data_IF_310328280002
#
_entry.id   IF_310328280002
#
_cell.length_a   1.000
_cell.length_b   1.000
_cell.length_c   1.000
_cell.angle_alpha   90.00
_cell.angle_beta   90.00
_cell.angle_gamma   90.00
#
_symmetry.space_group_name_H-M   'P 1'
#
loop_
_entity.id
_entity.type
_entity.pdbx_description
1 polymer ?
#
# COMPACT_ATOMS: atom_id res chain seq x y z
N UNK A 1 6.25 -7.32 -31.65
CA UNK A 1 5.35 -7.33 -30.71
C UNK A 1 6.04 -6.98 -29.24
N UNK A 2 5.11 -5.62 -29.23
CA UNK A 2 5.66 -5.06 -28.20
C UNK A 2 6.12 -5.53 -26.86
N UNK A 3 6.84 -5.51 -26.32
CA UNK A 3 7.66 -5.69 -24.99
C UNK A 3 6.33 -5.40 -23.58
N UNK A 4 5.51 -5.23 -23.46
CA UNK A 4 4.82 -5.32 -22.32
C UNK A 4 5.52 -5.56 -20.90
N UNK A 5 6.30 -4.89 -20.64
CA UNK A 5 6.79 -4.91 -18.91
C UNK A 5 5.87 -5.14 -18.11
N UNK A 6 5.94 -6.33 -17.69
CA UNK A 6 5.39 -7.03 -16.57
C UNK A 6 5.20 -5.94 -15.22
N UNK A 7 3.90 -5.40 -14.70
CA UNK A 7 4.35 -4.88 -13.44
C UNK A 7 4.86 -5.56 -12.13
N UNK A 8 6.03 -4.89 -11.99
CA UNK A 8 6.83 -5.76 -10.80
C UNK A 8 6.54 -6.23 -9.53
N UNK A 9 5.76 -4.73 -8.68
CA UNK A 9 4.84 -5.36 -7.66
C UNK A 9 3.84 -6.09 -7.42
N UNK A 10 3.25 -6.67 -8.64
CA UNK A 10 2.31 -7.22 -8.49
C UNK A 10 3.01 -8.43 -8.93
N UNK A 11 4.28 -8.97 -9.14
CA UNK A 11 4.79 -10.26 -9.75
C UNK A 11 5.39 -10.15 -7.92
N UNK A 12 5.74 -9.27 -7.61
CA UNK A 12 6.59 -10.02 -6.06
C UNK A 12 4.86 -10.07 -5.20
N UNK A 13 4.03 -9.36 -5.28
CA UNK A 13 2.70 -10.28 -4.49
C UNK A 13 2.22 -11.40 -5.03
N UNK A 14 2.26 -11.87 -6.24
CA UNK A 14 2.14 -12.77 -6.72
C UNK A 14 3.12 -14.46 -6.11
N UNK A 15 4.24 -13.88 -5.96
CA UNK A 15 5.45 -14.71 -5.50
C UNK A 15 5.01 -14.87 -3.64
N UNK A 16 4.95 -13.73 -3.40
CA UNK A 16 4.70 -13.81 -1.85
C UNK A 16 3.48 -14.76 -1.20
N UNK A 17 2.49 -14.54 -2.23
CA UNK A 17 1.45 -15.44 -2.35
C UNK A 17 0.96 -16.99 -2.70
N UNK A 18 2.13 -17.80 -3.26
CA UNK A 18 2.25 -18.69 -3.80
C UNK A 18 1.47 -18.67 -5.04
N UNK A 19 1.55 -17.42 -6.24
CA UNK A 19 0.61 -18.16 -7.26
C UNK A 19 -0.30 -17.08 -7.57
N UNK A 20 -0.67 -16.98 -9.37
CA UNK A 20 -1.64 -16.36 -9.84
C UNK A 20 -2.95 -16.62 -9.19
N UNK A 21 -3.33 -17.71 -9.27
CA UNK A 21 -4.36 -18.84 -8.53
C UNK A 21 -5.02 -18.12 -7.26
N UNK A 22 -3.76 -18.39 -6.27
CA UNK A 22 -3.94 -17.69 -5.05
C UNK A 22 -3.90 -16.57 -4.85
N UNK A 23 -3.43 -15.32 -5.18
CA UNK A 23 -3.96 -14.36 -5.23
C UNK A 23 -5.33 -13.67 -5.59
N UNK A 24 -5.05 -14.43 -6.68
CA UNK A 24 -6.76 -14.16 -7.21
C UNK A 24 -8.09 -14.58 -6.56
N UNK A 25 -7.57 -15.93 -5.69
CA UNK A 25 -8.65 -16.43 -4.84
C UNK A 25 -9.09 -15.95 -3.48
N UNK A 26 -7.81 -15.07 -3.01
CA UNK A 26 -7.75 -14.06 -1.79
C UNK A 26 -8.17 -12.40 -2.00
N UNK A 27 -8.24 -12.06 -3.45
CA UNK A 27 -8.98 -11.10 -3.82
C UNK A 27 -10.23 -10.96 -3.68
N UNK A 28 -10.81 -12.65 -4.52
CA UNK A 28 -12.27 -12.96 -5.00
C UNK A 28 -11.86 -12.23 -6.44
N UNK A 29 -11.35 -12.52 -7.17
CA UNK A 29 -11.47 -11.91 -8.65
C UNK A 29 -11.20 -13.30 -9.43
N UNK A 30 -11.48 -13.03 -10.81
CA UNK A 30 -10.99 -14.18 -11.59
C UNK A 30 -9.86 -14.03 -11.83
N UNK A 31 -8.88 -15.35 -12.24
CA UNK A 31 -7.41 -15.27 -12.26
C UNK A 31 -7.20 -14.30 -13.75
N UNK A 32 -7.66 -14.38 -14.09
CA UNK A 32 -7.61 -13.42 -15.63
C UNK A 32 -7.22 -12.10 -15.29
N UNK A 33 -8.01 -11.47 -14.08
CA UNK A 33 -8.08 -10.37 -14.14
C UNK A 33 -6.83 -9.58 -13.53
N UNK A 34 -5.75 -10.72 -12.66
CA UNK A 34 -4.78 -10.91 -12.79
C UNK A 34 -3.55 -10.72 -13.16
N UNK A 35 -3.68 -11.34 -14.35
CA UNK A 35 -2.87 -11.41 -15.49
C UNK A 35 -3.35 -9.56 -16.20
N UNK A 36 -4.55 -9.29 -16.39
CA UNK A 36 -4.74 -7.98 -17.20
C UNK A 36 -4.45 -7.12 -15.51
N UNK A 37 -4.10 -6.95 -14.54
CA UNK A 37 -3.47 -5.87 -13.76
C UNK A 37 -1.75 -6.13 -14.08
N UNK A 38 -1.16 -7.54 -14.64
CA UNK A 38 0.37 -7.53 -14.84
C UNK A 38 0.56 -6.69 -15.94
N UNK A 39 -0.05 -7.07 -16.93
CA UNK A 39 0.31 -6.22 -17.88
C UNK A 39 -0.72 -5.31 -18.35
N UNK A 40 -1.43 -4.40 -17.46
CA UNK A 40 -2.29 -3.41 -17.92
C UNK A 40 -1.98 -2.65 -16.56
N UNK A 41 -3.19 -1.71 -16.21
CA UNK A 41 -3.52 -0.53 -15.12
C UNK A 41 -4.02 -1.38 -14.20
N UNK A 42 -3.54 -1.82 -13.19
CA UNK A 42 -4.37 -2.43 -11.63
C UNK A 42 -5.26 -0.95 -11.04
N UNK A 43 -6.40 -1.50 -10.70
CA UNK A 43 -7.19 -0.54 -9.63
C UNK A 43 -6.40 0.01 -8.49
N UNK A 44 -7.08 1.16 -8.68
CA UNK A 44 -6.26 1.67 -6.98
C UNK A 44 -6.95 1.00 -5.74
N UNK A 45 -7.95 0.60 -5.45
CA UNK A 45 -8.69 0.01 -4.78
C UNK A 45 -8.18 -1.02 -4.26
N UNK A 46 -7.77 -1.95 -5.75
CA UNK A 46 -7.10 -3.03 -5.71
C UNK A 46 -5.86 -3.27 -5.11
N UNK A 47 -5.22 -2.47 -5.52
CA UNK A 47 -3.64 -2.07 -5.29
C UNK A 47 -3.71 -1.94 -3.63
N UNK A 48 -4.14 -1.39 -2.90
CA UNK A 48 -4.71 -1.58 -1.43
C UNK A 48 -5.04 -2.38 -1.03
N UNK A 49 -6.11 -3.31 -1.46
CA UNK A 49 -6.65 -4.58 -0.97
C UNK A 49 -5.26 -5.62 -1.47
N UNK A 50 -4.23 -5.92 -2.24
CA UNK A 50 -2.98 -6.36 -2.56
C UNK A 50 -1.80 -6.55 -1.48
N UNK A 51 -1.92 -4.80 -0.99
CA UNK A 51 -1.10 -4.71 -0.20
C UNK A 51 -1.54 -4.96 1.29
N UNK A 52 -2.51 -5.13 1.78
CA UNK A 52 -2.99 -5.62 3.14
C UNK A 52 -3.20 -7.07 3.38
N UNK A 53 -3.10 -7.78 1.84
CA UNK A 53 -3.17 -9.35 1.76
C UNK A 53 -1.36 -10.11 1.46
N UNK A 54 -0.59 -8.89 1.38
CA UNK A 54 0.63 -9.53 1.10
C UNK A 54 1.76 -8.79 1.32
N UNK A 55 1.47 -7.77 1.85
CA UNK A 55 2.15 -6.65 2.62
C UNK A 55 3.25 -5.89 1.33
N UNK A 56 3.09 -6.34 -0.05
CA UNK A 56 3.67 -5.16 -0.91
C UNK A 56 3.41 -3.95 -0.74
N UNK A 57 4.06 -2.96 -0.96
CA UNK A 57 3.74 -1.50 -0.69
C UNK A 57 3.17 -1.07 -1.84
N UNK A 58 1.73 -0.56 -1.84
CA UNK A 58 1.08 -0.18 -3.59
C UNK A 58 1.58 1.29 -4.23
N UNK A 59 2.37 1.72 -3.47
CA UNK A 59 3.06 2.26 -4.27
C UNK A 59 4.45 1.40 -5.32
N UNK A 60 4.81 -0.24 -5.15
CA UNK A 60 4.88 -0.93 -5.65
C UNK A 60 4.40 -1.10 -7.12
N UNK A 61 3.20 -1.38 -6.64
CA UNK A 61 1.80 -1.33 -7.49
C UNK A 61 1.76 -0.84 -9.06
N UNK A 62 1.73 0.35 -8.09
CA UNK A 62 1.31 1.61 -8.54
C UNK A 62 1.83 2.78 -8.26
N UNK A 63 3.05 2.98 -8.89
CA UNK A 63 3.89 4.69 -8.50
C UNK A 63 3.19 5.91 -9.16
N UNK A 64 2.55 5.71 -10.34
CA UNK A 64 1.64 6.67 -10.43
C UNK A 64 0.68 7.43 -10.17
N UNK A 65 0.26 6.48 -8.87
CA UNK A 65 -0.93 6.77 -8.08
C UNK A 65 0.24 7.67 -6.07
N UNK A 66 0.62 6.51 -6.15
CA UNK A 66 1.01 6.20 -4.63
C UNK A 66 2.69 6.79 -4.58
N UNK A 67 3.67 6.78 -5.45
CA UNK A 67 4.51 7.45 -5.38
C UNK A 67 4.53 8.78 -4.41
N UNK A 68 4.37 9.19 -3.52
CA UNK A 68 4.50 10.00 -2.65
C UNK A 68 6.23 10.88 -2.93
N UNK A 69 5.84 12.12 -3.56
CA UNK A 69 6.98 12.99 -3.61
C UNK A 69 7.23 13.30 -2.33
N UNK A 70 8.38 12.48 -1.49
CA UNK A 70 8.84 13.01 -0.40
C UNK A 70 8.12 12.67 1.38
N UNK A 71 8.80 12.01 1.68
CA UNK A 71 8.88 11.99 3.33
C UNK A 71 7.98 12.63 3.94
N UNK A 72 7.07 11.45 4.38
CA UNK A 72 6.47 11.31 6.09
C UNK A 72 7.29 10.94 6.95
N UNK A 73 8.56 12.00 6.91
CA UNK A 73 9.37 12.31 8.49
C UNK A 73 8.74 13.19 9.24
N UNK A 74 7.72 13.28 10.19
CA UNK A 74 7.77 13.77 11.21
C UNK A 74 6.36 14.07 11.61
N UNK A 75 6.09 12.67 12.74
CA UNK A 75 5.05 12.66 13.93
C UNK A 75 5.96 13.06 14.87
N UNK A 76 6.61 14.52 15.38
CA UNK A 76 7.31 14.19 16.28
C UNK A 76 6.33 14.31 17.55
N UNK A 77 6.26 13.24 18.25
CA UNK A 77 5.93 12.88 19.22
C UNK A 77 6.21 13.71 21.08
N UNK A 78 6.24 14.88 20.42
CA UNK A 78 7.18 16.15 21.49
C UNK A 78 5.94 17.32 21.56
N UNK A 79 5.89 17.44 22.87
CA UNK A 79 4.95 18.67 23.34
C UNK A 79 3.27 18.50 23.54
N UNK A 80 2.92 17.57 23.72
CA UNK A 80 1.36 18.54 24.49
C UNK A 80 2.27 18.26 26.38
N UNK A 81 2.40 19.12 26.72
CA UNK A 81 2.25 19.39 27.89
C UNK A 81 1.08 18.74 28.62
N UNK A 82 1.15 18.20 29.58
CA UNK A 82 -0.01 17.63 30.52
C UNK A 82 0.10 18.86 31.42
N UNK A 83 -0.93 19.91 31.46
CA UNK A 83 -1.09 21.19 31.92
C UNK A 83 -1.61 20.71 32.73
N UNK A 84 -0.61 20.03 34.29
CA UNK A 84 -1.08 20.41 35.59
C UNK A 84 0.32 21.28 36.40
N UNK A 85 -1.34 21.82 37.28
CA UNK A 85 -0.36 22.92 38.07
C UNK A 85 -0.49 23.99 37.59
N UNK A 86 -0.96 25.54 38.33
CA UNK A 86 -0.88 26.18 38.77
C UNK A 86 -2.00 26.28 40.18
N UNK A 87 -1.52 26.39 41.64
CA UNK A 87 -1.90 26.72 42.46
C UNK A 87 -1.94 28.25 42.76
N UNK A 88 -3.52 28.80 42.99
CA UNK A 88 -3.48 29.93 43.72
C UNK A 88 -3.53 30.23 44.92
N UNK A 89 -2.56 30.09 45.60
CA UNK A 89 -2.90 30.80 47.30
C UNK A 89 -3.18 31.97 46.58
N UNK A 90 -4.25 32.34 47.38
CA UNK A 90 -4.57 34.06 47.51
C UNK A 90 -5.55 33.55 49.43
N UNK A 91 -4.98 33.85 50.46
CA UNK A 91 -5.21 35.01 51.27
C UNK A 91 -6.35 35.39 52.16
#
# INVERSE_FOLDING_TARGET
MSNAKANSGIQTAILKVGGQAALAAKLKVKQPAISYYLYKRCPAEKAIEIERLTGVPRAAIRPDLFQSTGKQKNVSKKDRPLRSHQKKKAA
#
